data_IF_316840764835
#
_entry.id   IF_316840764835
#
_cell.length_a   1.000
_cell.length_b   1.000
_cell.length_c   1.000
_cell.angle_alpha   90.00
_cell.angle_beta   90.00
_cell.angle_gamma   90.00
#
_symmetry.space_group_name_H-M   'P 1'
#
loop_
_entity.id
_entity.type
_entity.pdbx_description
1 polymer ?
#
# COMPACT_ATOMS: atom_id res chain seq x y z
N UNK A 1 -21.56 28.70 -9.38
CA UNK A 1 -21.73 27.53 -9.44
C UNK A 1 -21.07 27.34 -11.15
N UNK A 2 -19.99 26.70 -10.96
CA UNK A 2 -18.83 26.99 -12.32
C UNK A 2 -18.99 25.29 -12.65
N UNK A 3 -19.84 25.72 -13.82
CA UNK A 3 -20.34 23.72 -14.59
C UNK A 3 -19.24 23.33 -15.11
N UNK A 4 -18.16 22.73 -14.28
CA UNK A 4 -17.16 21.94 -15.17
C UNK A 4 -17.35 21.03 -16.04
N UNK A 5 -17.47 21.30 -17.04
CA UNK A 5 -17.82 20.29 -18.44
C UNK A 5 -16.43 19.51 -19.00
N UNK A 6 -16.67 18.23 -18.56
CA UNK A 6 -15.35 17.38 -19.26
C UNK A 6 -15.77 17.02 -21.04
N UNK A 7 -14.13 17.81 -21.42
CA UNK A 7 -14.02 18.11 -22.81
C UNK A 7 -13.57 16.92 -24.07
N UNK A 8 -13.14 15.86 -23.39
CA UNK A 8 -12.91 14.60 -23.76
C UNK A 8 -13.61 13.65 -22.91
N UNK A 9 -13.43 12.12 -23.67
CA UNK A 9 -14.39 10.97 -22.85
C UNK A 9 -13.23 10.17 -22.04
N UNK A 10 -12.62 10.54 -21.24
CA UNK A 10 -11.61 10.10 -20.40
C UNK A 10 -12.32 10.36 -19.20
N UNK A 11 -12.03 9.22 -18.21
CA UNK A 11 -13.05 9.44 -16.68
C UNK A 11 -11.84 10.37 -15.87
N UNK A 12 -12.02 11.28 -14.63
CA UNK A 12 -10.78 11.35 -14.21
C UNK A 12 -11.11 10.72 -12.99
N UNK A 13 -10.10 9.95 -12.46
CA UNK A 13 -10.25 9.43 -11.33
C UNK A 13 -10.29 9.88 -9.83
N UNK A 14 -10.79 10.14 -8.90
CA UNK A 14 -10.74 10.56 -7.78
C UNK A 14 -9.73 10.19 -6.77
N UNK A 15 -8.76 11.23 -5.86
CA UNK A 15 -7.84 10.82 -5.09
C UNK A 15 -8.04 9.77 -4.66
N UNK A 16 -7.30 8.98 -4.09
CA UNK A 16 -7.28 7.41 -2.59
C UNK A 16 -5.94 7.82 -2.52
N UNK A 17 -6.18 7.29 -0.62
CA UNK A 17 -5.38 7.21 -0.32
C UNK A 17 -4.43 5.59 -0.24
N UNK A 18 -5.19 4.77 -0.78
CA UNK A 18 -4.79 3.65 -1.44
C UNK A 18 -3.28 3.05 -1.83
N UNK A 19 -2.77 4.06 -2.62
CA UNK A 19 -0.92 4.19 -3.11
C UNK A 19 -0.36 4.31 -2.02
N UNK A 20 -0.74 4.95 -1.31
CA UNK A 20 0.22 5.44 -0.50
C UNK A 20 0.25 4.52 0.86
N UNK A 21 -0.66 3.55 1.29
CA UNK A 21 -0.96 2.22 2.46
C UNK A 21 -0.25 1.36 1.59
N UNK A 22 -0.33 0.81 0.84
CA UNK A 22 -0.15 -0.38 -0.55
C UNK A 22 1.73 0.19 -0.36
N UNK A 23 2.62 1.30 -0.85
CA UNK A 23 3.49 1.62 -0.60
C UNK A 23 4.23 1.64 0.61
N UNK A 24 4.01 1.98 1.43
CA UNK A 24 4.02 1.82 2.79
C UNK A 24 4.28 0.14 3.24
N UNK A 25 2.87 -0.10 3.03
CA UNK A 25 2.91 -1.82 3.27
C UNK A 25 3.92 -2.71 2.41
N UNK A 26 4.55 -2.63 1.27
CA UNK A 26 5.43 -3.44 0.46
C UNK A 26 6.77 -2.90 1.55
N UNK A 27 7.12 -1.59 1.52
CA UNK A 27 8.21 -1.05 2.59
C UNK A 27 8.61 -2.17 3.41
N UNK A 28 7.38 -2.00 4.34
CA UNK A 28 7.61 -2.52 5.51
C UNK A 28 7.95 -4.07 5.41
N UNK A 29 7.16 -4.92 4.32
CA UNK A 29 7.50 -6.21 3.83
C UNK A 29 8.92 -6.16 3.69
N UNK A 30 9.86 -6.07 2.35
CA UNK A 30 10.95 -5.37 2.52
C UNK A 30 11.72 -5.92 3.36
N UNK A 31 11.70 -4.35 4.11
CA UNK A 31 11.88 -4.57 5.61
C UNK A 31 12.28 -5.96 6.50
N UNK A 32 11.14 -6.39 6.87
CA UNK A 32 10.63 -7.73 7.98
C UNK A 32 11.19 -8.47 7.21
N UNK A 33 11.41 -8.67 5.55
CA UNK A 33 11.97 -9.80 4.94
C UNK A 33 13.55 -9.80 5.60
N UNK A 34 14.04 -8.89 5.07
CA UNK A 34 15.37 -8.61 5.32
C UNK A 34 15.87 -9.04 6.97
N UNK A 35 14.87 -8.59 7.80
CA UNK A 35 15.46 -9.10 9.73
C UNK A 35 15.05 -10.14 9.64
N UNK A 36 13.71 -11.11 8.90
CA UNK A 36 13.65 -12.59 9.40
C UNK A 36 14.80 -13.26 8.69
N UNK A 37 14.95 -12.77 7.75
CA UNK A 37 16.13 -14.32 7.49
C UNK A 37 17.37 -13.83 7.52
N UNK A 38 17.84 -12.58 8.01
CA UNK A 38 18.63 -12.38 9.00
C UNK A 38 18.90 -12.42 10.93
N UNK A 39 17.85 -13.67 11.12
CA UNK A 39 17.70 -13.68 12.41
C UNK A 39 17.26 -12.47 13.57
N UNK A 40 17.12 -11.55 13.23
CA UNK A 40 16.79 -10.10 13.80
C UNK A 40 15.54 -10.34 14.91
N UNK A 41 15.29 -10.30 15.64
CA UNK A 41 14.24 -10.00 16.86
C UNK A 41 13.57 -9.01 16.57
N UNK A 42 12.09 -9.50 16.72
CA UNK A 42 10.94 -9.68 15.62
C UNK A 42 10.76 -9.53 14.28
N UNK A 43 11.68 -9.65 13.36
CA UNK A 43 11.69 -10.03 11.80
C UNK A 43 10.55 -10.57 11.37
N UNK A 44 9.95 -11.72 12.13
CA UNK A 44 9.17 -12.46 11.59
C UNK A 44 7.54 -11.80 12.10
N UNK A 45 7.47 -11.20 12.93
CA UNK A 45 6.37 -9.99 12.94
C UNK A 45 6.38 -9.02 12.21
N UNK A 46 7.37 -8.50 12.17
CA UNK A 46 7.14 -7.33 10.99
C UNK A 46 7.07 -7.62 9.69
N UNK A 47 7.49 -8.85 9.41
CA UNK A 47 7.35 -9.81 7.95
C UNK A 47 5.86 -9.78 7.87
N UNK A 48 5.03 -10.57 8.74
CA UNK A 48 3.58 -11.04 9.24
C UNK A 48 2.73 -9.14 9.07
N UNK A 49 3.05 -8.81 9.20
CA UNK A 49 2.45 -7.52 9.59
C UNK A 49 2.72 -6.50 8.50
N UNK A 50 3.74 -6.34 7.64
CA UNK A 50 3.75 -5.97 5.86
C UNK A 50 3.03 -6.53 5.49
N UNK A 51 2.97 -8.22 4.91
CA UNK A 51 2.07 -9.24 4.60
C UNK A 51 0.50 -8.85 4.58
N UNK A 52 0.42 -8.80 5.54
CA UNK A 52 -1.42 -8.58 5.54
C UNK A 52 -1.68 -7.43 5.73
N UNK A 53 -0.86 -6.14 5.58
CA UNK A 53 -1.28 -4.97 5.01
C UNK A 53 -1.25 -4.50 3.76
N UNK A 54 -0.29 -5.47 3.12
CA UNK A 54 -0.23 -5.36 1.85
C UNK A 54 -1.76 -5.96 0.96
N UNK A 55 -2.03 -7.17 1.85
CA UNK A 55 -3.15 -7.58 1.55
C UNK A 55 -4.37 -7.37 1.76
N UNK A 56 -4.75 -6.75 2.84
CA UNK A 56 -5.53 -6.09 3.62
C UNK A 56 -5.42 -4.34 2.18
N UNK A 57 -4.41 -4.00 1.56
CA UNK A 57 -4.89 -2.79 0.46
C UNK A 57 -5.04 -3.78 -0.74
N UNK A 58 -5.77 -4.95 -0.77
CA UNK A 58 -5.82 -5.39 -1.91
C UNK A 58 -7.62 -5.71 -2.07
N UNK A 59 -7.68 -5.85 -0.58
CA UNK A 59 -8.87 -5.99 -0.44
C UNK A 59 -10.14 -5.28 -0.23
N UNK A 60 -9.37 -3.74 -0.01
CA UNK A 60 -10.63 -2.62 -0.20
C UNK A 60 -10.23 -1.79 -1.08
#
# INVERSE_FOLDING_TARGET
>A
MFLYMQRHAFHLVDPSIMPLLSSMSCLTTALGAVLYFHGYVAGFQIQMFGLFSVIACMGF
#
